data_IF_221662752730
#
_entry.id   IF_221662752730
#
_cell.length_a   1.000
_cell.length_b   1.000
_cell.length_c   1.000
_cell.angle_alpha   90.00
_cell.angle_beta   90.00
_cell.angle_gamma   90.00
#
_symmetry.space_group_name_H-M   'P 1'
#
loop_
_entity.id
_entity.type
_entity.pdbx_description
1 polymer ?
#
# COMPACT_ATOMS: atom_id res chain seq x y z
N UNK A 1 -10.38 -5.06 40.20
CA UNK A 1 -10.18 -4.99 38.42
C UNK A 1 -10.59 -3.64 37.63
N UNK A 2 -9.35 -2.93 37.60
CA UNK A 2 -9.26 -1.83 37.08
C UNK A 2 -9.11 -1.61 35.17
N UNK A 3 -10.62 -1.26 34.54
CA UNK A 3 -10.72 -0.88 33.21
C UNK A 3 -9.49 -0.17 33.00
N UNK A 4 -7.85 -0.33 31.93
CA UNK A 4 -6.91 0.80 32.16
C UNK A 4 -8.13 1.33 30.82
N UNK A 5 -8.32 2.45 30.98
CA UNK A 5 -8.61 3.38 29.31
C UNK A 5 -7.49 4.06 29.31
N UNK A 6 -6.94 3.23 27.87
CA UNK A 6 -5.51 3.48 27.32
C UNK A 6 -5.93 4.72 26.48
N UNK A 7 -6.48 5.93 26.32
CA UNK A 7 -6.45 7.50 25.81
C UNK A 7 -4.85 7.59 25.91
N UNK A 8 -4.22 6.57 24.65
CA UNK A 8 -2.74 7.00 24.00
C UNK A 8 -2.76 8.09 22.59
N UNK A 9 -2.03 8.77 22.67
CA UNK A 9 -2.38 10.02 22.06
C UNK A 9 -1.77 9.53 20.67
N UNK A 10 -2.64 9.67 19.39
CA UNK A 10 -2.47 8.58 18.15
C UNK A 10 -0.55 8.92 17.52
N UNK A 11 -0.08 9.89 18.14
CA UNK A 11 1.51 10.68 17.60
C UNK A 11 2.48 9.56 18.29
N UNK A 12 1.86 9.20 19.74
CA UNK A 12 2.79 8.42 20.66
C UNK A 12 3.20 6.86 19.66
N UNK A 13 2.40 6.73 19.55
CA UNK A 13 2.10 5.06 18.84
C UNK A 13 3.12 5.06 17.46
N UNK A 14 2.95 6.31 16.26
CA UNK A 14 3.75 6.01 15.34
C UNK A 14 5.68 6.15 15.48
N UNK A 15 5.84 6.63 16.78
CA UNK A 15 7.59 6.24 16.93
C UNK A 15 8.08 4.69 17.28
N UNK A 16 6.91 3.86 17.74
CA UNK A 16 6.84 2.31 18.11
C UNK A 16 7.01 1.54 16.93
N UNK A 17 6.52 1.94 15.76
CA UNK A 17 6.22 1.45 14.59
C UNK A 17 7.60 1.34 13.68
N UNK A 18 8.24 0.15 13.83
CA UNK A 18 9.29 0.49 12.77
C UNK A 18 8.98 -0.42 10.93
N UNK A 19 9.66 0.09 10.35
CA UNK A 19 9.18 -0.63 9.11
C UNK A 19 10.61 -1.40 8.52
N UNK A 20 10.31 -2.43 7.84
CA UNK A 20 11.41 -3.44 7.91
C UNK A 20 11.38 -4.27 6.99
N UNK A 21 12.37 -5.07 5.87
CA UNK A 21 11.91 -6.05 4.85
C UNK A 21 10.88 -7.15 5.41
N UNK A 22 9.84 -7.33 4.66
CA UNK A 22 9.10 -8.68 4.63
C UNK A 22 9.79 -10.22 5.17
N UNK A 23 9.56 -10.88 6.50
CA UNK A 23 10.51 -11.96 6.51
C UNK A 23 9.57 -13.00 6.19
N UNK A 24 10.22 -14.38 6.29
CA UNK A 24 8.75 -15.53 6.11
C UNK A 24 8.33 -15.91 7.49
N UNK A 25 8.76 -15.60 8.47
CA UNK A 25 7.99 -15.28 9.78
C UNK A 25 6.52 -14.80 9.62
N UNK A 26 6.56 -13.73 8.95
CA UNK A 26 5.36 -12.81 9.08
C UNK A 26 4.30 -13.28 8.26
N UNK A 27 3.99 -14.57 7.28
CA UNK A 27 3.57 -15.03 6.50
C UNK A 27 2.22 -15.22 6.83
N UNK A 28 2.36 -15.53 8.48
CA UNK A 28 0.37 -15.91 8.55
C UNK A 28 -0.07 -14.81 9.28
N UNK A 29 0.76 -13.27 9.85
CA UNK A 29 0.38 -11.96 9.82
C UNK A 29 -0.19 -11.55 8.43
N UNK A 30 0.21 -11.48 7.57
CA UNK A 30 0.29 -11.05 6.45
C UNK A 30 -0.88 -11.50 5.86
N UNK A 31 -1.05 -13.01 5.81
CA UNK A 31 -1.93 -13.64 5.38
C UNK A 31 -3.45 -13.08 5.67
N UNK A 32 -3.46 -12.79 6.79
CA UNK A 32 -5.03 -12.85 7.95
C UNK A 32 -5.19 -11.18 7.14
N UNK A 33 -4.04 -10.06 6.79
CA UNK A 33 -4.36 -8.66 7.07
C UNK A 33 -5.02 -9.08 5.14
N UNK A 34 -4.48 -9.73 4.22
CA UNK A 34 -4.76 -10.14 3.21
C UNK A 34 -6.53 -10.46 3.16
N UNK A 35 -6.25 -11.60 3.76
CA UNK A 35 -7.95 -12.03 3.84
C UNK A 35 -8.92 -10.79 4.29
N UNK A 36 -8.70 -10.28 5.44
CA UNK A 36 -9.56 -9.61 5.94
C UNK A 36 -9.92 -7.80 5.11
N UNK A 37 -9.25 -7.94 3.84
CA UNK A 37 -8.97 -6.50 3.22
C UNK A 37 -9.33 -7.45 2.06
N UNK A 38 -9.68 -8.35 1.48
CA UNK A 38 -10.07 -9.06 0.22
C UNK A 38 -11.76 -9.47 0.28
N UNK A 39 -11.95 -9.76 1.94
CA UNK A 39 -13.38 -9.82 2.52
C UNK A 39 -14.24 -8.83 2.41
N UNK A 40 -13.84 -7.29 2.27
CA UNK A 40 -14.57 -6.37 2.41
C UNK A 40 -14.97 -5.83 1.08
N UNK A 41 -14.30 -6.23 -0.27
CA UNK A 41 -14.68 -6.25 -1.62
C UNK A 41 -14.93 -4.86 -1.95
N UNK A 42 -14.26 -3.51 -1.88
CA UNK A 42 -14.28 -2.49 -1.80
C UNK A 42 -12.86 -1.59 -2.17
N UNK A 43 -11.77 -2.41 -2.01
CA UNK A 43 -10.48 -1.93 -2.33
C UNK A 43 -9.64 -2.98 -3.74
N UNK A 44 -9.88 -3.96 -3.62
CA UNK A 44 -8.99 -4.37 -4.18
C UNK A 44 -9.80 -5.63 -5.50
N UNK A 45 -9.12 -5.82 -6.39
CA UNK A 45 -9.97 -6.61 -7.80
C UNK A 45 -9.85 -7.94 -8.35
N UNK A 46 -8.80 -8.53 -7.59
CA UNK A 46 -9.18 -9.75 -7.04
C UNK A 46 -10.20 -10.20 -5.87
N UNK A 47 -10.88 -11.81 -6.23
CA UNK A 47 -11.26 -12.58 -4.93
C UNK A 47 -10.77 -13.32 -4.07
N UNK A 48 -9.68 -13.82 -4.99
CA UNK A 48 -8.90 -15.56 -4.04
C UNK A 48 -7.50 -14.65 -3.11
N UNK A 49 -8.45 -15.21 -1.72
CA UNK A 49 -7.68 -15.13 -0.55
C UNK A 49 -6.96 -15.80 0.38
N UNK A 50 -6.45 -16.86 -1.03
CA UNK A 50 -5.63 -17.54 -0.79
C UNK A 50 -4.49 -17.90 -0.42
N UNK A 51 -4.05 -18.62 0.54
CA UNK A 51 -2.22 -18.70 0.93
C UNK A 51 -1.42 -18.78 -0.13
N UNK A 52 -2.04 -19.06 -1.51
CA UNK A 52 -1.01 -19.57 -2.64
C UNK A 52 -1.28 -18.04 -3.29
N UNK A 53 -2.00 -16.97 -3.40
CA UNK A 53 -2.39 -16.10 -3.38
C UNK A 53 -1.78 -15.09 -3.21
N UNK A 54 -1.20 -14.61 -1.59
CA UNK A 54 -1.49 -14.16 -1.06
C UNK A 54 0.37 -14.28 -1.24
N UNK A 55 1.01 -15.54 -1.20
CA UNK A 55 2.71 -15.66 -1.55
C UNK A 55 2.89 -15.19 -2.97
N UNK A 56 1.84 -15.52 -3.55
CA UNK A 56 2.65 -14.90 -4.93
C UNK A 56 2.73 -13.63 -4.86
N UNK A 57 1.51 -12.64 -4.43
CA UNK A 57 1.35 -10.95 -4.59
C UNK A 57 2.41 -10.60 -3.51
N UNK A 58 2.75 -10.89 -2.23
CA UNK A 58 3.62 -10.54 -1.47
C UNK A 58 4.95 -11.16 -1.77
N UNK A 59 5.06 -12.13 -1.87
CA UNK A 59 7.16 -12.54 -1.79
C UNK A 59 6.91 -13.05 -3.00
N UNK A 60 6.69 -12.73 -4.11
CA UNK A 60 6.56 -13.07 -5.75
C UNK A 60 8.53 -13.14 -5.54
N UNK A 61 8.76 -13.46 -6.94
CA UNK A 61 10.19 -12.93 -6.76
C UNK A 61 10.34 -12.31 -8.03
N UNK A 62 11.23 -10.77 -8.06
CA UNK A 62 11.18 -9.87 -7.97
C UNK A 62 9.99 -8.71 -7.40
N UNK A 63 9.36 -8.99 -6.19
CA UNK A 63 8.62 -8.60 -5.36
C UNK A 63 9.37 -8.26 -4.55
N UNK A 64 9.73 -6.73 -3.89
CA UNK A 64 10.19 -6.08 -2.86
C UNK A 64 9.04 -5.36 -2.16
N UNK A 65 8.93 -6.02 -0.66
CA UNK A 65 7.67 -6.39 0.19
C UNK A 65 8.13 -5.50 1.60
N UNK A 66 7.87 -4.45 2.38
CA UNK A 66 7.59 -4.29 3.34
C UNK A 66 6.97 -4.37 4.57
N UNK A 67 7.08 -4.55 6.02
CA UNK A 67 5.89 -4.54 6.81
C UNK A 67 6.35 -3.44 7.88
N UNK A 68 5.14 -2.87 8.00
CA UNK A 68 4.93 -1.97 9.51
C UNK A 68 4.73 -2.91 10.86
N UNK A 69 5.73 -2.48 11.80
CA UNK A 69 5.33 -3.41 12.61
C UNK A 69 5.73 -3.05 13.93
N UNK A 70 4.55 -2.60 15.01
CA UNK A 70 4.54 -2.29 16.29
C UNK A 70 5.04 -2.74 17.05
N UNK A 71 6.15 -1.87 18.22
CA UNK A 71 7.08 -2.96 19.38
C UNK A 71 7.89 -4.33 18.69
N UNK A 72 7.89 -4.52 17.17
CA UNK A 72 9.10 -5.98 16.81
C UNK A 72 7.74 -6.70 16.69
N UNK A 73 6.63 -6.84 16.95
CA UNK A 73 5.40 -8.32 17.41
C UNK A 73 3.93 -8.15 16.59
N UNK A 74 3.80 -6.75 16.77
CA UNK A 74 2.13 -6.60 15.78
C UNK A 74 2.32 -6.01 14.65
N UNK A 75 2.01 -7.00 13.54
CA UNK A 75 1.61 -6.57 11.87
C UNK A 75 0.64 -5.39 11.94
N UNK A 76 1.37 -3.92 11.33
CA UNK A 76 0.35 -3.07 11.41
C UNK A 76 -0.60 -3.22 10.17
N UNK A 77 0.67 -3.35 8.65
CA UNK A 77 0.54 -3.20 7.24
C UNK A 77 1.26 -3.98 6.81
N UNK A 78 1.62 -3.67 5.39
CA UNK A 78 2.45 -4.01 4.54
C UNK A 78 2.15 -3.00 3.58
N UNK A 79 3.64 -2.79 2.42
CA UNK A 79 3.44 -2.29 1.01
C UNK A 79 4.14 -3.01 -0.24
N UNK A 80 4.09 -3.10 -1.21
CA UNK A 80 5.08 -3.87 -2.21
C UNK A 80 5.76 -2.64 -2.79
N UNK A 81 6.86 -3.28 -3.51
CA UNK A 81 6.99 -2.26 -4.75
C UNK A 81 7.64 -2.85 -6.37
N UNK A 82 6.88 -2.82 -7.63
CA UNK A 82 7.83 -3.81 -8.32
C UNK A 82 7.69 -2.67 -9.47
N UNK A 83 8.50 -2.90 -10.53
CA UNK A 83 8.46 -2.07 -12.28
C UNK A 83 6.75 -2.37 -12.46
N UNK A 84 6.62 -0.95 -13.00
CA UNK A 84 4.99 -0.64 -13.65
C UNK A 84 5.22 -1.33 -15.16
N UNK A 85 6.26 -1.05 -15.62
CA UNK A 85 6.59 -2.26 -16.73
C UNK A 85 7.95 -2.39 -16.93
N UNK A 86 7.95 -3.70 -18.11
CA UNK A 86 9.28 -4.19 -17.79
C UNK A 86 9.95 -3.22 -19.19
N UNK A 87 11.63 -3.74 -19.14
CA UNK A 87 12.30 -3.03 -20.23
C UNK A 87 12.25 -1.25 -19.94
N UNK A 88 11.70 -1.02 -21.08
CA UNK A 88 12.23 0.46 -21.32
C UNK A 88 10.71 1.00 -20.16
N UNK A 89 10.16 0.45 -19.21
CA UNK A 89 9.01 1.17 -18.74
C UNK A 89 9.88 0.87 -17.56
N UNK A 90 10.56 0.33 -16.84
CA UNK A 90 10.98 -0.19 -15.82
C UNK A 90 11.09 1.03 -14.76
N UNK A 91 11.88 2.32 -15.52
CA UNK A 91 12.02 3.08 -14.34
C UNK A 91 10.53 3.84 -13.37
N UNK A 92 9.52 2.98 -13.77
CA UNK A 92 8.57 3.66 -13.21
C UNK A 92 7.68 2.43 -12.30
N UNK A 93 7.93 2.98 -10.81
CA UNK A 93 7.01 1.92 -9.81
C UNK A 93 5.90 1.83 -9.88
N UNK A 94 5.38 0.43 -9.18
CA UNK A 94 3.94 0.63 -9.44
C UNK A 94 4.09 -0.35 -7.27
N UNK A 95 3.28 0.33 -6.47
CA UNK A 95 3.00 -0.33 -5.74
C UNK A 95 1.64 -0.36 -4.44
N UNK A 96 1.57 -1.35 -3.96
CA UNK A 96 0.33 -1.38 -3.48
C UNK A 96 0.39 -1.79 -1.68
N UNK A 97 -0.58 -1.29 -0.95
CA UNK A 97 -0.48 -0.86 0.45
C UNK A 97 -1.62 -1.63 1.05
N UNK A 98 -1.48 -2.77 1.99
CA UNK A 98 -2.47 -2.99 3.03
C UNK A 98 -2.25 -2.78 4.11
N UNK A 99 -3.64 -2.34 5.07
CA UNK A 99 -3.29 -1.62 6.29
C UNK A 99 -4.27 -2.75 7.27
N UNK A 100 -3.96 -3.05 8.29
CA UNK A 100 -4.75 -4.00 8.96
C UNK A 100 -6.04 -3.02 9.36
N UNK A 101 -7.06 -3.47 9.47
CA UNK A 101 -8.49 -3.07 9.65
C UNK A 101 -8.26 -2.05 11.21
N UNK A 102 -7.83 -3.16 11.92
CA UNK A 102 -7.64 -2.90 13.55
C UNK A 102 -6.43 -1.48 13.49
N UNK A 103 -5.55 -1.10 12.83
CA UNK A 103 -4.61 0.03 12.44
C UNK A 103 -4.84 1.15 11.35
N UNK A 104 -6.41 0.92 11.01
CA UNK A 104 -6.85 1.97 10.28
C UNK A 104 -7.09 3.46 11.19
N UNK A 105 -6.68 4.48 10.62
CA UNK A 105 -7.09 6.01 11.01
C UNK A 105 -6.11 6.23 11.81
N UNK A 106 -4.78 5.55 12.36
CA UNK A 106 -4.05 5.90 13.38
C UNK A 106 -2.73 6.83 12.57
N UNK A 107 -2.60 6.55 10.58
CA UNK A 107 -1.47 7.03 10.60
C UNK A 107 -0.30 6.31 9.75
N UNK A 108 -0.33 4.45 9.60
CA UNK A 108 -0.08 3.49 9.35
C UNK A 108 0.52 3.46 8.06
N UNK A 109 -1.01 4.08 7.19
CA UNK A 109 -0.67 4.40 5.54
C UNK A 109 -0.06 5.27 5.35
N UNK A 110 0.16 6.27 5.87
CA UNK A 110 1.34 7.31 5.66
C UNK A 110 2.29 7.48 6.00
N UNK A 111 2.80 6.34 6.78
CA UNK A 111 4.03 6.56 7.22
C UNK A 111 4.84 5.37 5.84
N UNK A 112 3.70 4.10 5.51
CA UNK A 112 4.02 3.07 4.85
C UNK A 112 3.99 4.02 3.33
N UNK A 113 3.56 4.96 2.95
CA UNK A 113 3.24 5.86 1.45
C UNK A 113 4.43 6.30 1.69
N UNK A 114 5.16 7.12 3.17
CA UNK A 114 6.48 7.68 3.12
C UNK A 114 7.60 6.88 2.66
N UNK A 115 7.39 6.32 3.78
CA UNK A 115 8.88 5.20 3.24
C UNK A 115 8.87 4.53 1.98
N UNK A 116 7.75 3.66 1.24
CA UNK A 116 8.11 3.47 -0.05
C UNK A 116 8.21 4.56 -1.22
N UNK A 117 7.96 5.98 -1.19
CA UNK A 117 9.00 6.53 -2.11
C UNK A 117 10.15 7.21 -1.80
N UNK A 118 10.49 6.79 -0.62
CA UNK A 118 11.96 6.91 -0.26
C UNK A 118 13.00 5.71 -0.68
N UNK A 119 12.23 4.73 -0.22
CA UNK A 119 12.56 3.28 -0.95
C UNK A 119 12.53 3.03 -2.72
N UNK A 120 11.75 3.89 -3.20
CA UNK A 120 11.43 3.62 -4.46
C UNK A 120 12.59 4.63 -4.93
N UNK A 121 12.98 5.79 -4.38
CA UNK A 121 14.31 6.67 -5.30
C UNK A 121 15.72 5.68 -4.74
N UNK A 122 15.95 5.51 -3.82
CA UNK A 122 16.95 4.51 -3.81
C UNK A 122 16.88 3.25 -4.13
N UNK A 123 16.10 2.87 -4.82
CA UNK A 123 16.06 1.56 -5.80
C UNK A 123 16.33 1.91 -7.14
N UNK A 124 15.89 3.12 -7.21
CA UNK A 124 16.33 4.50 -9.00
C UNK A 124 14.99 4.26 -9.52
N UNK A 125 14.29 4.13 -9.02
CA UNK A 125 12.76 4.94 -10.19
C UNK A 125 13.14 6.13 -9.77
N UNK A 126 12.54 6.57 -10.91
CA UNK A 126 12.17 7.74 -11.62
C UNK A 126 11.07 8.33 -11.05
N UNK A 127 9.37 7.54 -10.88
CA UNK A 127 8.60 7.92 -10.49
C UNK A 127 7.73 6.67 -10.30
N UNK A 128 6.43 7.04 -9.73
CA UNK A 128 5.55 5.90 -9.22
C UNK A 128 4.28 6.03 -9.67
N UNK A 129 3.80 5.19 -10.45
CA UNK A 129 2.50 4.90 -10.67
C UNK A 129 1.27 4.10 -9.81
N UNK A 130 0.10 4.18 -9.62
CA UNK A 130 -0.80 3.43 -8.95
C UNK A 130 -1.49 3.22 -9.73
N UNK A 131 -1.87 2.18 -10.70
CA UNK A 131 -2.74 1.78 -11.61
C UNK A 131 -4.29 1.68 -11.36
N UNK A 132 -4.80 1.52 -10.22
CA UNK A 132 -5.87 0.74 -9.76
C UNK A 132 -6.41 1.51 -8.09
N UNK A 133 -6.35 2.55 -8.09
CA UNK A 133 -7.18 3.04 -6.87
C UNK A 133 -8.88 3.57 -6.99
N UNK A 134 -9.52 2.63 -6.61
CA UNK A 134 -11.19 2.68 -6.44
C UNK A 134 -11.23 3.79 -6.11
N UNK A 135 -12.14 4.67 -6.78
CA UNK A 135 -12.34 6.24 -6.52
C UNK A 135 -13.23 5.95 -5.30
N UNK A 136 -14.19 5.05 -4.72
CA UNK A 136 -15.22 5.17 -3.73
C UNK A 136 -14.14 5.08 -2.37
N UNK A 137 -12.28 4.41 -2.46
CA UNK A 137 -11.83 4.53 -1.10
C UNK A 137 -11.19 5.94 -1.53
N UNK A 138 -11.89 6.59 -0.40
CA UNK A 138 -11.76 8.28 -0.03
C UNK A 138 -10.37 8.35 0.71
N UNK A 139 -10.61 7.57 1.63
CA UNK A 139 -9.05 7.66 2.75
C UNK A 139 -7.76 7.39 1.87
N UNK A 140 -7.89 6.49 0.83
CA UNK A 140 -6.16 6.42 0.33
C UNK A 140 -6.33 7.23 -1.13
N UNK A 141 -7.53 8.08 -1.66
CA UNK A 141 -7.41 9.26 -2.73
C UNK A 141 -6.86 10.13 -1.63
N UNK A 142 -6.76 10.68 -1.01
CA UNK A 142 -6.80 11.73 0.02
C UNK A 142 -5.22 11.55 0.01
N UNK A 143 -4.79 10.43 0.56
CA UNK A 143 -3.81 10.14 1.28
C UNK A 143 -2.74 10.47 0.18
N UNK A 144 -2.90 9.76 -1.20
CA UNK A 144 -2.00 9.64 -1.98
C UNK A 144 -2.18 11.71 -3.09
N UNK A 145 -2.76 12.09 -3.00
CA UNK A 145 -2.76 13.72 -3.09
C UNK A 145 -1.77 14.02 -2.05
N UNK A 146 -2.12 13.96 -0.68
CA UNK A 146 -1.30 14.68 -0.10
C UNK A 146 0.07 13.98 -0.19
N UNK A 147 0.30 13.05 -0.25
CA UNK A 147 1.74 12.88 -0.76
C UNK A 147 2.37 13.21 -2.38
N UNK A 148 1.42 13.99 -3.22
CA UNK A 148 2.05 14.38 -4.09
C UNK A 148 1.55 13.81 -5.14
N UNK A 149 0.82 12.62 -5.30
CA UNK A 149 0.11 11.89 -6.35
C UNK A 149 -0.94 13.21 -7.17
N UNK A 150 -1.12 12.86 -8.33
CA UNK A 150 -2.35 13.56 -9.16
C UNK A 150 -2.84 12.21 -10.01
N UNK A 151 -4.27 12.18 -9.78
CA UNK A 151 -4.83 12.13 -10.88
C UNK A 151 -4.52 12.02 -12.48
N UNK A 152 -4.07 11.12 -13.10
CA UNK A 152 -3.83 11.17 -14.75
C UNK A 152 -4.53 10.44 -15.68
N UNK A 153 -5.62 9.61 -15.07
CA UNK A 153 -6.53 8.96 -15.57
C UNK A 153 -7.71 8.54 -14.78
N UNK A 154 -8.90 8.15 -15.12
CA UNK A 154 -9.99 7.89 -14.65
C UNK A 154 -10.53 6.86 -15.78
N UNK A 155 -10.69 5.58 -15.47
CA UNK A 155 -11.62 4.06 -16.02
C UNK A 155 -12.42 4.75 -15.41
N UNK A 156 -13.70 4.53 -16.39
CA UNK A 156 -15.14 4.68 -15.85
C UNK A 156 -15.89 3.24 -15.46
N UNK A 157 -16.77 3.00 -14.35
CA UNK A 157 -16.86 1.52 -13.48
C UNK A 157 -15.86 0.20 -14.17
N UNK A 158 -14.74 0.93 -13.64
CA UNK A 158 -13.67 -0.28 -13.94
C UNK A 158 -13.67 -1.22 -12.56
N UNK A 159 -14.10 -1.23 -11.53
CA UNK A 159 -14.73 -1.52 -10.25
C UNK A 159 -15.64 -2.15 -10.07
N UNK A 160 -16.32 -3.84 -9.82
CA UNK A 160 -17.40 -3.68 -9.15
C UNK A 160 -17.19 -3.97 -7.78
N UNK A 161 -17.51 -2.81 -7.25
CA UNK A 161 -17.85 -3.00 -5.79
C UNK A 161 -19.43 -3.77 -5.08
N UNK A 162 -18.44 -4.43 -3.73
CA UNK A 162 -19.68 -5.40 -3.46
C UNK A 162 -20.64 -4.77 -2.89
N UNK A 163 -20.94 -3.55 -2.54
CA UNK A 163 -22.22 -2.88 -2.20
C UNK A 163 -22.81 -1.61 -3.08
N UNK A 164 -21.69 -0.86 -3.63
CA UNK A 164 -22.26 0.32 -4.62
C UNK A 164 -21.82 -0.58 -6.17
N UNK A 165 -22.48 -1.40 -6.39
CA UNK A 165 -21.74 -1.65 -7.85
C UNK A 165 -20.70 -1.29 -8.60
N UNK A 166 -20.86 -0.75 -10.17
CA UNK A 166 -19.83 -0.87 -10.89
C UNK A 166 -19.59 0.71 -10.36
N UNK A 167 -18.23 1.07 -10.20
CA UNK A 167 -17.35 2.36 -9.48
C UNK A 167 -16.56 2.55 -10.37
N UNK A 168 -15.82 3.63 -10.78
CA UNK A 168 -14.57 4.76 -11.16
C UNK A 168 -13.36 4.10 -10.25
N UNK A 169 -12.55 3.77 -11.30
CA UNK A 169 -10.76 3.59 -11.12
C UNK A 169 -10.12 4.33 -11.33
N UNK A 170 -9.02 5.28 -10.30
CA UNK A 170 -8.08 6.28 -10.82
C UNK A 170 -6.68 5.71 -11.18
N UNK A 171 -6.09 6.33 -11.92
CA UNK A 171 -4.68 6.17 -12.41
C UNK A 171 -3.95 7.04 -11.75
N UNK A 172 -3.35 6.92 -10.62
CA UNK A 172 -2.47 7.85 -9.90
C UNK A 172 -0.70 7.74 -10.27
N UNK A 173 -0.54 9.22 -10.33
CA UNK A 173 1.07 9.02 -10.72
C UNK A 173 1.67 10.24 -10.00
N UNK A 174 3.07 9.97 -9.63
CA UNK A 174 3.91 11.19 -9.31
C UNK A 174 5.25 11.09 -9.38
N UNK A 175 6.12 12.26 -9.99
CA UNK A 175 7.54 12.04 -10.21
C UNK A 175 8.16 12.06 -8.62
N UNK A 176 9.45 11.23 -9.01
CA UNK A 176 10.23 11.17 -7.74
C UNK A 176 11.26 12.21 -7.31
N UNK A 177 11.44 12.36 -8.56
CA UNK A 177 12.69 13.41 -9.03
C UNK A 177 12.36 14.43 -10.11
N UNK A 178 13.52 15.41 -10.47
CA UNK A 178 13.29 16.43 -11.21
C UNK A 178 13.27 15.53 -12.56
N UNK A 179 12.57 15.82 -13.42
CA UNK A 179 12.44 15.32 -14.90
C UNK A 179 13.76 15.41 -15.73
N UNK A 180 14.09 17.17 -15.49
CA UNK A 180 15.36 17.21 -16.33
C UNK A 180 16.45 16.73 -15.87
N UNK A 181 16.90 16.03 -14.63
CA UNK A 181 17.86 15.56 -13.89
C UNK A 181 17.50 14.17 -14.68
N UNK A 182 16.88 13.52 -14.93
CA UNK A 182 17.01 12.17 -15.83
C UNK A 182 17.53 11.63 -16.25
N UNK A 183 18.71 10.31 -16.22
CA UNK A 183 19.52 9.47 -17.19
C UNK A 183 18.85 9.58 -18.56
N UNK A 184 19.71 9.76 -19.65
CA UNK A 184 19.70 9.47 -20.78
C UNK A 184 19.52 7.58 -21.30
#
# INVERSE_FOLDING_TARGET
MTIMHQNSVPGAYLKEIDIRPIAEADFDAVWRIFQDILAAGDKYPFDDGSREACRAYWYGAGVKTWVAVLNGERLLGMYRVVPNQADRGAHVANASYMVSPAAQGIGVGKLLGRHSLEQARQDGYLAMQFNYVVSTNVAAVVLWKQLGFSVVGTLPKAYRHQKLGYVDVYVMYRLLDDPNNWPL
#
